data_IF_890821941465
#
_entry.id   IF_890821941465
#
_cell.length_a   1.000
_cell.length_b   1.000
_cell.length_c   1.000
_cell.angle_alpha   90.00
_cell.angle_beta   90.00
_cell.angle_gamma   90.00
#
_symmetry.space_group_name_H-M   'P 1'
#
loop_
_entity.id
_entity.type
_entity.pdbx_description
1 polymer ?
#
# COMPACT_ATOMS: atom_id res chain seq x y z
N UNK A 1 27.23 -16.11 -21.58
CA UNK A 1 27.83 -16.15 -20.01
C UNK A 1 27.68 -15.38 -19.50
N UNK A 2 26.73 -14.95 -17.85
CA UNK A 2 26.99 -13.70 -17.37
C UNK A 2 27.23 -14.60 -15.64
N UNK A 3 28.76 -13.44 -15.72
CA UNK A 3 29.26 -14.36 -14.63
C UNK A 3 28.69 -13.78 -13.18
N UNK A 4 27.95 -15.13 -12.41
CA UNK A 4 27.65 -15.34 -11.48
C UNK A 4 28.22 -14.95 -10.31
N UNK A 5 29.72 -14.82 -10.53
CA UNK A 5 30.74 -14.10 -9.37
C UNK A 5 30.11 -12.82 -8.30
N UNK A 6 29.25 -11.85 -9.02
CA UNK A 6 28.98 -10.80 -8.19
C UNK A 6 27.92 -11.13 -6.98
N UNK A 7 27.08 -12.33 -7.16
CA UNK A 7 26.07 -12.73 -6.36
C UNK A 7 26.79 -13.88 -5.29
N UNK A 8 28.04 -14.00 -5.49
CA UNK A 8 29.09 -14.99 -4.16
C UNK A 8 29.87 -13.94 -3.08
N UNK A 9 30.36 -12.57 -3.33
CA UNK A 9 30.61 -12.14 -2.79
C UNK A 9 32.37 -12.00 -2.75
N UNK A 10 33.15 -12.64 -3.56
CA UNK A 10 34.28 -13.19 -3.70
C UNK A 10 35.08 -11.74 -4.41
N UNK A 11 35.14 -10.65 -4.14
CA UNK A 11 36.31 -9.44 -4.48
C UNK A 11 37.33 -9.65 -3.63
N UNK A 12 38.66 -9.85 -4.29
CA UNK A 12 39.65 -9.73 -3.45
C UNK A 12 40.04 -8.36 -2.67
N UNK A 13 40.36 -8.71 -1.10
CA UNK A 13 40.18 -7.91 -0.15
C UNK A 13 41.30 -6.40 -0.50
N UNK A 14 41.47 -6.12 -1.60
CA UNK A 14 42.62 -4.63 -2.09
C UNK A 14 42.28 -4.00 -2.69
N UNK A 15 41.14 -2.85 -2.63
CA UNK A 15 40.53 -1.69 -3.55
C UNK A 15 39.32 -1.25 -2.78
N UNK A 16 39.92 -0.12 -1.63
CA UNK A 16 38.91 0.32 -0.63
C UNK A 16 38.55 1.20 -1.29
N UNK A 17 39.51 1.42 -2.50
CA UNK A 17 38.99 3.43 -3.23
C UNK A 17 38.69 2.93 -5.01
N UNK A 18 38.02 1.94 -5.25
CA UNK A 18 37.90 1.77 -7.05
C UNK A 18 36.31 1.65 -6.61
N UNK A 19 36.26 3.02 -6.47
CA UNK A 19 34.67 3.11 -7.30
C UNK A 19 33.07 2.50 -7.09
N UNK A 20 32.83 3.94 -6.10
CA UNK A 20 31.33 4.17 -5.60
C UNK A 20 30.83 4.91 -6.33
N UNK A 21 30.39 4.94 -7.58
CA UNK A 21 29.61 5.94 -8.07
C UNK A 21 28.78 7.72 -7.35
N UNK A 22 29.07 8.61 -7.34
CA UNK A 22 27.77 9.86 -6.52
C UNK A 22 26.41 8.97 -6.99
N UNK A 23 26.05 8.38 -7.54
CA UNK A 23 24.59 7.89 -7.96
C UNK A 23 23.76 7.67 -6.55
N UNK A 24 24.20 7.15 -5.68
CA UNK A 24 24.08 6.83 -4.67
C UNK A 24 23.60 7.68 -3.45
N UNK A 25 23.97 8.34 -3.54
CA UNK A 25 23.11 9.68 -2.69
C UNK A 25 21.64 9.10 -2.37
N UNK A 26 20.92 8.75 -2.92
CA UNK A 26 19.69 8.31 -2.67
C UNK A 26 19.04 7.30 -1.52
N UNK A 27 20.59 6.74 -1.22
CA UNK A 27 19.85 5.94 0.06
C UNK A 27 19.19 6.33 1.14
N UNK A 28 19.59 7.55 2.01
CA UNK A 28 18.74 7.81 3.18
C UNK A 28 17.45 7.78 2.47
N UNK A 29 17.29 9.18 1.07
CA UNK A 29 15.70 9.02 0.44
C UNK A 29 15.08 7.69 0.61
N UNK A 30 15.78 6.34 -0.05
CA UNK A 30 15.18 5.32 -0.85
C UNK A 30 15.32 4.68 1.07
N UNK A 31 15.64 4.92 1.79
CA UNK A 31 15.66 3.85 3.42
C UNK A 31 14.85 4.71 4.38
N UNK A 32 14.57 6.41 4.23
CA UNK A 32 13.77 6.71 5.40
C UNK A 32 12.61 7.38 5.00
N UNK A 33 12.82 8.31 3.52
CA UNK A 33 11.49 8.92 3.23
C UNK A 33 10.67 7.92 2.27
N UNK A 34 11.26 7.61 1.58
CA UNK A 34 10.76 6.63 0.50
C UNK A 34 9.43 5.66 1.59
N UNK A 35 10.26 4.83 2.19
CA UNK A 35 8.75 3.71 3.08
C UNK A 35 7.71 4.41 3.83
N UNK A 36 8.31 5.98 4.22
CA UNK A 36 7.75 6.80 5.18
C UNK A 36 6.35 7.66 4.50
N UNK A 37 6.49 7.58 2.99
CA UNK A 37 5.89 8.27 1.77
C UNK A 37 5.05 6.96 0.92
N UNK A 38 5.47 5.76 0.65
CA UNK A 38 4.76 4.79 -0.11
C UNK A 38 4.01 3.45 1.14
N UNK A 39 4.27 3.96 2.33
CA UNK A 39 4.02 2.84 2.98
C UNK A 39 3.21 3.42 3.94
N UNK A 40 2.95 5.07 3.61
CA UNK A 40 1.79 5.91 4.09
C UNK A 40 1.54 5.93 5.66
N UNK A 41 3.22 5.94 6.00
CA UNK A 41 3.05 6.00 7.45
C UNK A 41 3.72 7.72 8.18
N UNK A 42 3.56 8.44 6.97
CA UNK A 42 3.54 10.40 6.79
C UNK A 42 2.02 10.21 6.86
N UNK A 43 1.32 9.77 6.85
CA UNK A 43 -0.27 9.75 6.54
C UNK A 43 -0.60 10.12 7.98
N UNK A 44 -1.53 11.59 8.32
CA UNK A 44 -2.00 11.83 9.37
C UNK A 44 -3.07 10.73 10.52
N UNK A 45 -2.49 9.80 10.98
CA UNK A 45 -3.62 9.53 11.87
C UNK A 45 -4.38 9.85 12.55
N UNK A 46 -5.36 9.86 12.20
CA UNK A 46 -6.81 10.56 12.58
C UNK A 46 -6.77 10.33 14.43
N UNK A 47 -6.89 11.55 15.31
CA UNK A 47 -7.20 11.46 16.65
C UNK A 47 -8.60 10.78 17.20
N UNK A 48 -9.10 9.64 16.58
CA UNK A 48 -10.50 9.11 16.76
C UNK A 48 -10.26 8.15 17.35
N UNK A 49 -10.91 7.74 18.59
CA UNK A 49 -10.30 6.69 19.41
C UNK A 49 -10.65 5.40 19.54
N UNK A 50 -11.63 5.11 18.31
CA UNK A 50 -12.57 4.06 17.56
C UNK A 50 -11.39 3.51 16.06
N UNK A 51 -11.04 4.40 16.01
CA UNK A 51 -10.76 4.54 14.03
C UNK A 51 -9.57 3.40 13.99
N UNK A 52 -9.91 2.45 12.65
CA UNK A 52 -8.94 1.69 12.26
C UNK A 52 -7.51 2.49 11.83
N UNK A 53 -7.59 3.82 11.50
CA UNK A 53 -6.06 4.24 10.96
C UNK A 53 -5.18 3.91 11.85
N UNK A 54 -3.95 3.22 11.22
CA UNK A 54 -2.38 3.14 11.65
C UNK A 54 -2.66 1.79 12.71
N UNK A 55 -3.77 0.65 12.79
CA UNK A 55 -4.05 -0.73 12.97
C UNK A 55 -3.47 -1.63 11.76
N UNK A 56 -3.13 -2.48 12.34
CA UNK A 56 -2.75 -3.47 11.29
C UNK A 56 -4.14 -3.82 10.21
N UNK A 57 -4.33 -4.18 9.08
CA UNK A 57 -5.28 -4.90 8.55
C UNK A 57 -5.73 -6.55 9.44
N UNK A 58 -7.03 -6.36 9.53
CA UNK A 58 -7.29 -7.62 10.23
C UNK A 58 -7.31 -8.67 9.33
N UNK A 59 -7.22 -10.22 9.85
CA UNK A 59 -7.04 -11.14 8.82
C UNK A 59 -7.93 -11.62 8.73
N UNK A 60 -8.56 -12.26 7.42
CA UNK A 60 -9.75 -12.20 7.05
C UNK A 60 -9.57 -13.43 5.74
N UNK A 61 -10.17 -14.33 5.07
CA UNK A 61 -10.56 -15.42 4.25
C UNK A 61 -11.44 -15.13 3.36
N UNK A 62 -11.40 -14.39 2.62
CA UNK A 62 -12.06 -14.19 0.91
C UNK A 62 -13.09 -15.15 0.78
N UNK A 63 -14.53 -15.11 1.24
CA UNK A 63 -15.57 -16.06 0.71
C UNK A 63 -15.63 -15.51 -0.92
N UNK A 64 -16.37 -14.73 -1.63
CA UNK A 64 -16.16 -14.31 -2.99
C UNK A 64 -15.07 -14.67 -4.14
N UNK A 65 -15.40 -15.17 -5.13
CA UNK A 65 -15.00 -15.26 -6.22
C UNK A 65 -14.76 -13.67 -6.81
N UNK A 66 -15.36 -12.92 -6.56
CA UNK A 66 -14.82 -11.88 -7.13
C UNK A 66 -13.74 -10.75 -6.21
N UNK A 67 -13.35 -11.45 -4.58
CA UNK A 67 -11.86 -10.94 -4.10
C UNK A 67 -11.16 -11.31 -5.24
N UNK A 68 -10.21 -10.46 -5.60
CA UNK A 68 -8.61 -10.41 -6.20
C UNK A 68 -8.03 -10.97 -5.64
N UNK A 69 -8.11 -11.33 -3.98
CA UNK A 69 -7.01 -12.56 -3.01
C UNK A 69 -7.80 -13.21 -2.33
N UNK A 70 -7.14 -13.94 -1.68
CA UNK A 70 -7.69 -15.26 -1.07
C UNK A 70 -8.01 -15.01 0.45
N UNK A 71 -7.31 -13.96 0.84
CA UNK A 71 -7.25 -13.39 2.26
C UNK A 71 -6.60 -12.63 2.26
N UNK A 72 -7.15 -11.20 3.02
CA UNK A 72 -6.62 -9.88 2.98
C UNK A 72 -5.14 -9.92 3.75
N UNK A 73 -4.29 -10.89 3.83
CA UNK A 73 -2.77 -10.77 3.43
C UNK A 73 -2.33 -10.86 2.30
N UNK A 74 -2.77 -12.08 1.41
CA UNK A 74 -2.35 -11.25 0.16
C UNK A 74 -2.39 -10.56 -0.31
N UNK A 75 -3.49 -10.22 -0.33
CA UNK A 75 -3.68 -8.51 -0.49
C UNK A 75 -2.40 -7.46 -0.62
N UNK A 76 -1.55 -7.09 0.56
CA UNK A 76 -0.43 -6.09 1.06
C UNK A 76 1.03 -6.78 -0.02
N UNK A 77 0.66 -8.06 0.65
CA UNK A 77 2.12 -9.10 0.30
C UNK A 77 2.05 -8.66 -1.41
N UNK A 78 1.24 -8.15 -2.57
CA UNK A 78 1.64 -7.21 -3.52
C UNK A 78 2.61 -6.46 -3.59
N UNK A 79 2.83 -5.70 -2.30
CA UNK A 79 3.51 -4.36 -1.98
C UNK A 79 3.03 -2.87 -2.85
N UNK A 80 1.77 -2.96 -3.14
CA UNK A 80 0.58 -2.07 -3.32
C UNK A 80 -0.32 -1.83 -2.47
N UNK A 81 -0.29 -0.31 -2.80
CA UNK A 81 -1.74 0.03 -1.93
C UNK A 81 -2.72 -0.60 -2.13
N UNK A 82 -3.80 -0.99 -1.44
CA UNK A 82 -4.82 -1.90 -1.50
C UNK A 82 -6.27 -0.67 -1.43
N UNK A 83 -7.14 -0.96 -1.97
CA UNK A 83 -8.22 0.11 -1.46
C UNK A 83 -9.49 -1.20 -1.85
N UNK A 84 -10.14 -1.26 -0.57
CA UNK A 84 -11.05 -1.88 -0.58
C UNK A 84 -12.30 -1.09 -0.05
N UNK A 85 -13.09 -1.78 -0.96
CA UNK A 85 -14.86 -1.12 -0.81
C UNK A 85 -15.90 -2.25 -1.26
N UNK A 86 -17.63 -1.74 -0.84
CA UNK A 86 -18.23 -2.55 -1.09
C UNK A 86 -18.80 -2.17 -2.62
N UNK A 87 -18.48 -1.37 -3.18
CA UNK A 87 -18.57 -0.44 -4.76
C UNK A 87 -17.87 -1.52 -5.51
N UNK A 88 -18.52 -1.63 -6.83
CA UNK A 88 -17.46 -2.12 -8.04
C UNK A 88 -16.76 -1.11 -8.97
N UNK A 89 -16.60 -0.04 -8.34
CA UNK A 89 -16.12 1.32 -8.70
C UNK A 89 -15.28 1.84 -7.96
N UNK A 90 -14.01 2.85 -8.13
CA UNK A 90 -13.66 3.65 -7.18
C UNK A 90 -13.11 4.69 -7.94
N UNK A 91 -14.21 5.77 -8.14
CA UNK A 91 -13.46 7.28 -8.82
C UNK A 91 -12.62 7.34 -8.41
N UNK A 92 -12.36 7.77 -7.58
CA UNK A 92 -10.84 8.61 -6.60
C UNK A 92 -9.73 8.19 -7.65
N UNK A 93 -9.32 6.60 -8.03
CA UNK A 93 -8.72 5.56 -8.60
C UNK A 93 -8.67 6.21 -9.51
N UNK A 94 -9.90 7.01 -9.95
CA UNK A 94 -9.26 7.01 -11.55
C UNK A 94 -8.50 8.18 -12.21
N UNK A 95 -8.49 9.31 -11.35
CA UNK A 95 -8.04 10.43 -10.97
C UNK A 95 -6.48 10.57 -10.86
N UNK A 96 -6.04 9.03 -10.34
CA UNK A 96 -4.59 9.28 -10.01
C UNK A 96 -3.97 8.37 -11.35
N UNK A 97 -2.53 9.14 -11.49
CA UNK A 97 -2.16 8.70 -12.54
C UNK A 97 -1.80 7.43 -12.58
N UNK A 98 -1.79 6.32 -13.75
CA UNK A 98 -2.01 5.32 -13.89
C UNK A 98 -0.22 4.89 -14.08
N UNK A 99 0.01 4.44 -12.54
CA UNK A 99 1.58 3.63 -12.15
C UNK A 99 1.29 2.28 -11.54
N UNK A 100 0.48 1.76 -11.61
CA UNK A 100 0.34 0.40 -11.02
C UNK A 100 0.42 0.18 -9.80
N UNK A 101 0.85 0.95 -9.10
CA UNK A 101 0.88 0.90 -7.11
C UNK A 101 -0.35 0.80 -6.64
N UNK A 102 -1.67 1.27 -7.49
CA UNK A 102 -2.22 0.77 -6.45
C UNK A 102 -3.61 -0.26 -6.99
N UNK A 103 -4.29 -1.34 -6.05
CA UNK A 103 -5.08 -2.19 -6.40
C UNK A 103 -6.51 -2.18 -6.00
N UNK A 104 -7.60 -1.95 -6.38
CA UNK A 104 -8.76 -1.74 -5.62
C UNK A 104 -9.18 -2.99 -6.06
N UNK A 105 -9.65 -3.89 -4.84
CA UNK A 105 -10.60 -4.97 -4.27
C UNK A 105 -12.27 -4.47 -3.97
N UNK A 106 -12.96 -4.69 -5.17
CA UNK A 106 -14.32 -4.31 -4.47
C UNK A 106 -14.94 -5.92 -4.00
N UNK A 107 -15.25 -5.93 -2.31
CA UNK A 107 -15.54 -6.59 -1.32
C UNK A 107 -16.88 -7.16 -1.84
N UNK A 108 -17.38 -8.30 -1.65
CA UNK A 108 -18.53 -8.49 -2.03
C UNK A 108 -19.95 -8.39 -0.86
N UNK A 109 -21.06 -8.56 -1.15
CA UNK A 109 -21.84 -8.20 -0.11
C UNK A 109 -21.95 -9.80 1.29
N UNK A 110 -21.17 -11.19 0.17
CA UNK A 110 -21.12 -11.68 1.37
C UNK A 110 -19.75 -11.43 2.63
N UNK A 111 -18.84 -11.10 2.33
CA UNK A 111 -17.48 -10.38 3.07
C UNK A 111 -18.29 -9.18 3.69
N UNK A 112 -19.49 -9.70 4.21
CA UNK A 112 -20.38 -8.37 5.38
C UNK A 112 -19.04 -8.16 6.86
N UNK A 113 -18.75 -9.58 7.23
CA UNK A 113 -17.99 -9.35 8.36
C UNK A 113 -16.51 -8.61 8.20
N UNK A 114 -15.71 -8.76 6.70
CA UNK A 114 -14.72 -7.85 6.74
C UNK A 114 -14.76 -6.43 6.34
N UNK A 115 -16.04 -5.88 6.08
CA UNK A 115 -16.79 -4.75 5.76
C UNK A 115 -17.06 -4.36 7.29
N UNK A 116 -17.49 -4.79 8.25
CA UNK A 116 -17.65 -4.44 9.60
C UNK A 116 -16.31 -4.29 10.31
N UNK A 117 -15.40 -5.31 10.22
CA UNK A 117 -13.86 -5.44 10.78
C UNK A 117 -12.60 -4.51 10.64
N UNK A 118 -13.68 -3.47 8.73
CA UNK A 118 -12.73 -2.34 8.77
C UNK A 118 -13.60 -0.98 9.07
N UNK A 119 -14.87 -1.52 9.71
CA UNK A 119 -15.57 -0.11 9.86
C UNK A 119 -16.33 0.49 8.73
N UNK A 120 -16.56 -0.32 7.86
CA UNK A 120 -16.93 1.12 6.23
C UNK A 120 -17.81 0.32 6.25
N UNK A 121 -18.99 1.39 5.99
CA UNK A 121 -20.33 1.41 4.97
C UNK A 121 -20.39 1.34 3.58
N UNK A 122 -21.50 0.69 3.14
CA UNK A 122 -21.79 0.65 1.77
C UNK A 122 -20.59 1.30 0.44
N UNK A 123 -20.93 2.76 1.31
CA UNK A 123 -20.56 3.94 0.46
C UNK A 123 -19.25 3.90 0.67
N UNK A 124 -18.68 3.84 1.71
CA UNK A 124 -17.29 3.89 2.07
C UNK A 124 -16.08 3.27 1.57
N UNK A 125 -14.58 3.48 1.70
CA UNK A 125 -13.85 3.21 1.26
C UNK A 125 -12.81 2.72 2.08
N UNK A 126 -11.54 2.20 2.14
CA UNK A 126 -10.77 1.30 3.26
C UNK A 126 -9.26 1.63 2.42
N UNK A 127 -8.11 2.67 2.77
CA UNK A 127 -7.26 2.30 1.95
C UNK A 127 -6.36 1.87 2.70
N UNK A 128 -4.98 0.90 2.52
CA UNK A 128 -4.67 -0.35 2.99
C UNK A 128 -2.98 0.05 2.26
N UNK A 129 -2.29 0.34 2.83
CA UNK A 129 -0.80 0.97 2.89
C UNK A 129 -0.15 -0.39 2.21
N UNK A 130 1.00 -0.64 1.76
CA UNK A 130 1.71 -1.67 1.25
C UNK A 130 2.65 -2.55 2.53
N UNK A 131 2.39 -1.82 3.36
CA UNK A 131 3.04 -2.24 4.70
C UNK A 131 2.07 -3.20 5.29
N UNK A 132 0.70 -3.49 5.05
CA UNK A 132 -0.44 -3.66 5.38
C UNK A 132 -1.03 -3.13 6.82
N UNK A 133 -0.96 -2.04 6.82
CA UNK A 133 -1.76 -1.28 7.86
C UNK A 133 -2.42 -0.27 7.01
N UNK A 134 -3.64 0.54 7.87
CA UNK A 134 -4.82 0.97 7.38
C UNK A 134 -4.42 2.22 7.59
N UNK A 135 -4.52 2.76 6.11
CA UNK A 135 -4.02 4.30 6.05
C UNK A 135 -5.25 5.16 5.84
N UNK A 136 -6.44 4.74 6.27
CA UNK A 136 -7.79 5.36 6.10
C UNK A 136 -9.10 4.70 5.74
N UNK A 137 -9.81 5.34 6.24
CA UNK A 137 -11.49 4.43 6.46
C UNK A 137 -12.49 6.04 6.06
N UNK A 138 -13.00 5.95 5.23
CA UNK A 138 -14.59 6.57 5.20
C UNK A 138 -14.62 6.85 3.80
N UNK A 139 -15.55 8.19 3.66
CA UNK A 139 -16.11 8.42 2.60
C UNK A 139 -15.14 8.67 1.13
N UNK A 140 -15.77 8.32 -0.11
CA UNK A 140 -15.08 9.00 -1.60
C UNK A 140 -14.39 10.24 -1.01
N UNK A 141 -14.97 11.15 -0.73
CA UNK A 141 -14.31 12.65 -0.89
C UNK A 141 -13.17 12.55 0.12
N UNK A 142 -13.39 11.74 1.28
CA UNK A 142 -12.19 11.89 2.35
C UNK A 142 -10.86 11.16 1.92
N UNK A 143 -11.33 9.88 1.48
CA UNK A 143 -10.98 8.60 0.13
C UNK A 143 -9.52 9.61 -0.82
N UNK A 144 -10.86 10.41 -1.60
CA UNK A 144 -9.79 11.30 -2.72
C UNK A 144 -8.73 12.30 -1.94
N UNK A 145 -9.45 12.72 -1.18
CA UNK A 145 -7.85 14.08 0.02
C UNK A 145 -7.00 13.53 0.48
N UNK A 146 -7.43 12.08 0.79
CA UNK A 146 -6.24 11.24 1.81
C UNK A 146 -5.02 10.77 0.52
N UNK A 147 -5.43 10.41 -0.91
CA UNK A 147 -4.82 9.86 -1.72
C UNK A 147 -3.85 11.15 -2.30
N UNK A 148 -4.88 12.09 -2.89
CA UNK A 148 -4.20 13.70 -3.42
C UNK A 148 -2.79 14.32 -2.25
N UNK A 149 -3.80 14.15 -1.07
CA UNK A 149 -1.97 14.44 -0.11
C UNK A 149 -0.82 13.83 -0.35
N UNK A 150 -1.03 12.12 -0.42
CA UNK A 150 0.21 11.34 -0.76
C UNK A 150 0.35 11.13 -2.33
N UNK A 151 0.01 11.00 -3.23
CA UNK A 151 -0.02 11.06 -4.58
C UNK A 151 -0.54 11.96 -5.41
N UNK A 152 0.49 11.67 -6.42
CA UNK A 152 0.04 13.30 -7.59
C UNK A 152 -0.90 12.61 -8.79
N UNK A 153 -2.18 13.38 -7.95
CA UNK A 153 -3.86 13.25 -9.06
C UNK A 153 -3.58 14.16 -9.80
N UNK A 154 -3.71 13.36 -11.47
CA UNK A 154 -4.55 14.27 -12.81
C UNK A 154 -5.60 14.93 -12.78
#
# INVERSE_FOLDING_TARGET
>A
DHDTGLIAGLVPKNHIDAVYFPEFCNRHYYRHQLPLQYAGFAAPQCAHPNGLMGHHVPWYVFTSPQATFRNSYDAFASGKVVVFSARVDCPPLSRLKPGGWFIFCALDPADEAFLEALQIGRDDYAVINPDGYVGFTGSEAGTSQYLSSLYVME
#
